data_IF_902634704585
#
_entry.id   IF_902634704585
#
_cell.length_a   1.000
_cell.length_b   1.000
_cell.length_c   1.000
_cell.angle_alpha   90.00
_cell.angle_beta   90.00
_cell.angle_gamma   90.00
#
_symmetry.space_group_name_H-M   'P 1'
#
loop_
_entity.id
_entity.type
_entity.pdbx_description
1 polymer ?
#
# COMPACT_ATOMS: atom_id res chain seq x y z
N UNK A 1 -8.89 6.63 -8.48
CA UNK A 1 -9.10 6.69 -6.70
C UNK A 1 -9.88 5.92 -6.69
N UNK A 2 -11.59 6.36 -7.03
CA UNK A 2 -12.63 5.08 -6.73
C UNK A 2 -12.59 3.67 -6.76
N UNK A 3 -12.11 3.22 -7.39
CA UNK A 3 -11.62 1.74 -7.93
C UNK A 3 -10.53 1.41 -6.16
N UNK A 4 -9.79 2.18 -6.35
CA UNK A 4 -8.17 1.59 -5.29
C UNK A 4 -9.45 1.77 -4.36
N UNK A 5 -9.87 2.63 -4.03
CA UNK A 5 -10.73 2.84 -2.59
C UNK A 5 -11.57 1.72 -2.25
N UNK A 6 -12.40 1.29 -3.24
CA UNK A 6 -12.87 0.19 -3.21
C UNK A 6 -12.55 -1.00 -3.01
N UNK A 7 -11.33 -1.50 -3.79
CA UNK A 7 -10.86 -2.45 -3.19
C UNK A 7 -9.87 -2.77 -2.04
N UNK A 8 -8.97 -1.18 -1.79
CA UNK A 8 -9.24 -1.41 -0.22
C UNK A 8 -9.67 -1.56 0.63
N UNK A 9 -11.17 -1.09 0.78
CA UNK A 9 -12.19 -1.34 2.02
C UNK A 9 -12.80 -2.95 1.88
N UNK A 10 -12.47 -3.50 0.34
CA UNK A 10 -12.77 -4.98 0.36
C UNK A 10 -11.68 -5.60 1.54
N UNK A 11 -10.09 -5.03 1.23
CA UNK A 11 -9.16 -5.91 1.76
C UNK A 11 -9.31 -5.50 3.59
N UNK A 12 -9.88 -4.45 3.82
CA UNK A 12 -9.67 -4.40 5.32
C UNK A 12 -10.83 -4.65 5.46
N UNK A 13 -12.16 -4.76 5.39
CA UNK A 13 -13.03 -6.06 5.67
C UNK A 13 -12.70 -7.44 5.96
N UNK A 14 -12.33 -8.04 4.94
CA UNK A 14 -11.78 -9.44 5.09
C UNK A 14 -10.54 -8.99 6.22
N UNK A 15 -9.76 -8.62 6.44
CA UNK A 15 -8.37 -8.60 7.50
C UNK A 15 -8.91 -8.19 8.59
N UNK A 16 -10.53 -7.67 8.89
CA UNK A 16 -10.97 -7.33 10.35
C UNK A 16 -11.51 -8.34 10.47
N UNK A 17 -12.12 -9.24 10.00
CA UNK A 17 -12.78 -10.51 10.02
C UNK A 17 -12.13 -11.84 11.00
N UNK A 18 -10.17 -11.76 11.16
CA UNK A 18 -9.68 -12.46 11.03
C UNK A 18 -8.82 -12.33 12.49
N UNK A 19 -9.18 -14.04 13.04
CA UNK A 19 -8.48 -14.31 14.41
C UNK A 19 -6.91 -13.74 14.37
N UNK A 20 -6.64 -13.70 15.59
CA UNK A 20 -5.13 -13.25 16.24
C UNK A 20 -4.35 -14.50 15.02
N UNK A 21 -4.59 -15.76 15.76
CA UNK A 21 -4.03 -16.69 15.44
C UNK A 21 -3.32 -16.43 13.52
N UNK A 22 -4.52 -16.25 12.93
CA UNK A 22 -4.51 -16.24 11.57
C UNK A 22 -3.63 -15.49 11.19
N UNK A 23 -3.20 -14.45 11.96
CA UNK A 23 -1.97 -13.05 11.04
C UNK A 23 -0.70 -13.95 11.49
N UNK A 24 -0.55 -14.94 11.97
CA UNK A 24 0.89 -15.76 12.52
C UNK A 24 1.10 -17.03 11.54
N UNK A 25 0.16 -17.04 10.66
CA UNK A 25 -0.24 -18.25 9.40
C UNK A 25 1.22 -18.42 8.48
N UNK A 26 1.92 -19.24 8.89
CA UNK A 26 2.88 -18.99 7.95
C UNK A 26 2.62 -19.70 6.17
N UNK A 27 3.37 -18.24 5.26
CA UNK A 27 3.47 -19.16 4.12
C UNK A 27 4.09 -18.88 3.18
N UNK A 28 4.78 -19.35 2.33
CA UNK A 28 5.83 -18.81 1.08
C UNK A 28 5.46 -17.67 -0.10
N UNK A 29 6.15 -16.98 0.05
CA UNK A 29 6.12 -16.21 -1.44
C UNK A 29 6.85 -16.40 -2.32
N UNK A 30 7.13 -16.30 -3.64
CA UNK A 30 7.48 -16.86 -4.27
C UNK A 30 8.95 -15.90 -4.70
N UNK A 31 9.03 -14.44 -4.17
CA UNK A 31 9.42 -13.29 -4.18
C UNK A 31 10.37 -13.13 -2.57
N UNK A 32 9.40 -13.03 -1.61
CA UNK A 32 9.91 -13.00 -0.65
C UNK A 32 10.55 -14.07 0.60
N UNK A 33 10.10 -15.51 0.13
CA UNK A 33 10.00 -16.73 0.67
C UNK A 33 9.38 -16.90 1.59
N UNK A 34 9.64 -17.57 3.11
CA UNK A 34 8.69 -18.04 3.90
C UNK A 34 8.26 -16.59 4.54
N UNK A 35 7.31 -16.24 5.13
CA UNK A 35 6.76 -15.31 5.75
C UNK A 35 5.33 -15.85 6.51
N UNK A 36 4.80 -14.84 6.43
CA UNK A 36 3.61 -14.61 7.67
C UNK A 36 2.02 -14.05 6.55
N UNK A 37 1.17 -13.91 7.41
CA UNK A 37 0.37 -12.82 7.00
C UNK A 37 0.39 -11.50 7.09
N UNK A 38 0.80 -11.54 8.42
CA UNK A 38 1.37 -10.35 8.98
C UNK A 38 2.45 -9.20 8.39
N UNK A 39 3.17 -10.37 8.13
CA UNK A 39 4.58 -9.72 7.40
C UNK A 39 4.19 -8.80 5.71
N UNK A 40 3.37 -10.09 4.88
CA UNK A 40 2.98 -9.68 4.02
C UNK A 40 2.25 -8.43 3.64
N UNK A 41 1.03 -8.04 5.03
CA UNK A 41 -0.13 -7.02 5.28
C UNK A 41 1.05 -6.01 5.26
N UNK A 42 2.41 -5.83 6.13
CA UNK A 42 3.07 -4.98 6.75
C UNK A 42 3.59 -4.65 5.12
N UNK A 43 4.34 -5.48 4.59
CA UNK A 43 4.54 -5.04 3.01
C UNK A 43 3.84 -4.19 2.63
N UNK A 44 3.02 -4.50 2.16
CA UNK A 44 1.53 -3.26 1.59
C UNK A 44 1.36 -2.22 2.20
N UNK A 45 1.04 -2.36 3.68
CA UNK A 45 0.77 -0.64 4.05
C UNK A 45 2.65 -0.08 3.70
N UNK A 46 3.73 -0.58 4.10
CA UNK A 46 4.55 0.29 3.95
C UNK A 46 4.64 0.38 1.98
N UNK A 47 4.40 0.06 1.05
CA UNK A 47 4.20 0.10 0.22
C UNK A 47 3.45 1.46 -0.35
N UNK A 48 2.26 1.80 0.41
CA UNK A 48 1.27 2.40 0.36
C UNK A 48 1.85 3.67 0.67
N UNK A 49 2.76 3.94 1.94
CA UNK A 49 3.33 5.36 2.43
C UNK A 49 4.71 5.70 1.25
N UNK A 50 5.28 4.58 0.98
CA UNK A 50 6.26 4.87 -0.28
C UNK A 50 5.48 5.78 -1.01
N UNK A 51 4.31 5.12 -1.99
CA UNK A 51 3.94 5.53 -3.11
C UNK A 51 3.33 7.03 -2.97
N UNK A 52 2.32 7.26 -1.72
CA UNK A 52 2.15 8.78 -0.96
C UNK A 52 3.13 9.88 -1.51
N UNK A 53 4.32 9.46 -0.53
CA UNK A 53 5.22 10.12 -0.41
C UNK A 53 6.22 10.61 -1.79
N UNK A 54 5.85 9.46 -2.99
CA UNK A 54 6.02 10.11 -4.00
C UNK A 54 5.48 10.61 -4.89
N UNK A 55 4.18 10.36 -4.81
CA UNK A 55 3.26 11.76 -5.02
C UNK A 55 3.76 13.01 -4.40
N UNK A 56 3.75 13.12 -3.14
CA UNK A 56 4.47 14.29 -2.57
C UNK A 56 5.33 15.31 -3.40
N UNK A 57 6.46 14.13 -3.72
CA UNK A 57 7.70 14.54 -4.62
C UNK A 57 7.13 15.04 -5.80
N UNK A 58 6.35 14.39 -6.46
CA UNK A 58 5.98 15.02 -8.06
C UNK A 58 5.44 16.12 -7.95
N UNK A 59 4.21 15.89 -6.90
CA UNK A 59 3.77 17.32 -6.95
C UNK A 59 4.68 18.51 -6.59
N UNK A 60 5.86 18.56 -5.68
CA UNK A 60 6.62 19.49 -5.37
C UNK A 60 7.39 19.60 -6.48
N UNK A 61 7.90 18.98 -7.57
CA UNK A 61 9.01 18.97 -8.89
C UNK A 61 7.68 19.94 -10.15
N UNK A 62 6.54 20.00 -9.87
CA UNK A 62 6.16 20.25 -11.18
C UNK A 62 6.14 21.77 -10.98
N UNK A 63 6.77 22.12 -12.53
CA UNK A 63 6.54 23.96 -12.66
C UNK A 63 5.32 24.55 -12.54
N UNK A 64 5.14 25.54 -11.91
CA UNK A 64 4.07 26.72 -11.46
C UNK A 64 3.62 26.64 -12.63
N UNK A 65 1.88 27.03 -13.07
CA UNK A 65 1.69 27.19 -13.98
C UNK A 65 1.94 29.38 -14.23
N UNK A 66 2.44 29.70 -13.42
CA UNK A 66 2.81 30.72 -14.03
C UNK A 66 4.59 30.83 -14.34
N UNK A 67 5.25 29.86 -14.65
CA UNK A 67 6.29 29.49 -15.08
C UNK A 67 6.66 29.04 -16.61
N UNK A 68 5.46 28.32 -16.83
CA UNK A 68 5.13 27.86 -18.16
C UNK A 68 5.21 28.60 -19.09
N UNK A 69 4.89 29.96 -19.06
CA UNK A 69 4.81 31.14 -20.23
C UNK A 69 5.80 31.81 -20.39
N UNK A 70 7.22 31.49 -20.00
CA UNK A 70 8.18 32.08 -20.55
C UNK A 70 8.77 31.83 -21.72
#
# INVERSE_FOLDING_TARGET
MREFTSARLGTLEMLNGLAPAQWSRKARHAILGPTTLQELVGFNAEHDRLHIQQVYASASHLPRADESSR
#
